data_IF_159333987257
#
_entry.id   IF_159333987257
#
_cell.length_a   1.000
_cell.length_b   1.000
_cell.length_c   1.000
_cell.angle_alpha   90.00
_cell.angle_beta   90.00
_cell.angle_gamma   90.00
#
_symmetry.space_group_name_H-M   'P 1'
#
loop_
_entity.id
_entity.type
_entity.pdbx_description
1 polymer ?
#
# COMPACT_ATOMS: atom_id res chain seq x y z
N UNK A 1 29.42 22.44 57.46
CA UNK A 1 28.99 23.40 57.90
C UNK A 1 28.90 24.63 56.75
N UNK A 2 28.50 25.32 55.92
CA UNK A 2 26.89 24.63 55.84
C UNK A 2 26.49 25.44 54.67
N UNK A 3 25.36 24.73 54.21
CA UNK A 3 23.98 24.90 53.15
C UNK A 3 23.33 26.01 53.24
N UNK A 4 22.57 26.62 52.49
CA UNK A 4 21.86 26.57 51.30
C UNK A 4 21.73 27.98 50.19
N UNK A 5 21.97 27.86 48.99
CA UNK A 5 20.06 27.69 48.17
C UNK A 5 19.40 29.14 48.42
N UNK A 6 19.52 30.21 47.40
CA UNK A 6 18.00 29.96 46.75
C UNK A 6 18.03 30.54 44.79
N UNK A 7 17.06 29.67 44.46
CA UNK A 7 17.28 29.35 43.49
C UNK A 7 16.07 30.50 42.56
N UNK A 8 16.27 30.64 41.60
CA UNK A 8 14.97 31.22 40.61
C UNK A 8 15.35 31.47 38.89
N UNK A 9 14.88 30.26 38.78
CA UNK A 9 13.71 30.37 37.04
C UNK A 9 14.42 30.42 36.22
N UNK A 10 14.01 29.27 35.47
CA UNK A 10 13.42 28.75 34.65
C UNK A 10 12.97 29.35 33.03
N UNK A 11 13.43 29.01 31.60
CA UNK A 11 12.65 29.01 30.53
C UNK A 11 13.05 27.58 29.94
N UNK A 12 12.37 26.63 30.64
CA UNK A 12 12.13 25.53 29.34
C UNK A 12 12.03 26.36 27.91
N UNK A 13 13.01 25.72 27.09
CA UNK A 13 13.16 23.86 26.54
C UNK A 13 11.95 23.87 25.65
N UNK A 14 12.09 23.62 24.34
CA UNK A 14 11.46 22.30 23.11
C UNK A 14 10.43 23.36 22.66
N UNK A 15 10.36 23.76 21.75
CA UNK A 15 9.61 23.03 20.12
C UNK A 15 10.01 23.50 19.27
N UNK A 16 10.74 22.82 18.48
CA UNK A 16 11.00 22.17 17.10
C UNK A 16 11.58 21.15 16.90
N UNK A 17 10.51 20.04 17.47
CA UNK A 17 10.99 18.81 16.94
C UNK A 17 11.26 18.29 15.34
N UNK A 18 12.49 18.85 15.27
CA UNK A 18 13.05 18.46 13.77
C UNK A 18 12.77 17.04 13.49
N UNK A 19 12.03 16.38 12.84
CA UNK A 19 11.58 15.12 12.36
C UNK A 19 13.11 14.89 11.81
N UNK A 20 13.69 13.78 12.04
CA UNK A 20 14.88 13.18 11.39
C UNK A 20 14.89 12.95 9.56
N UNK A 21 15.98 12.90 9.57
CA UNK A 21 15.85 13.29 7.85
C UNK A 21 15.23 11.87 7.37
N UNK A 22 15.34 10.86 8.17
CA UNK A 22 14.88 9.12 7.77
C UNK A 22 12.99 9.11 7.72
N UNK A 23 12.53 10.02 9.31
CA UNK A 23 11.61 10.00 8.91
C UNK A 23 10.36 10.96 7.81
N UNK A 24 11.17 12.06 7.82
CA UNK A 24 10.51 12.70 6.29
C UNK A 24 9.96 11.55 5.52
N UNK A 25 11.44 11.32 5.07
CA UNK A 25 11.69 10.56 4.05
C UNK A 25 10.31 9.38 3.51
N UNK A 26 10.09 8.37 4.87
CA UNK A 26 8.91 7.57 5.24
C UNK A 26 7.60 8.04 4.86
N UNK A 27 7.32 9.21 5.33
CA UNK A 27 6.13 9.86 5.13
C UNK A 27 5.73 10.16 4.03
N UNK A 28 6.80 10.85 3.02
CA UNK A 28 7.17 10.60 1.70
C UNK A 28 6.28 9.17 0.93
N UNK A 29 7.33 8.71 0.88
CA UNK A 29 6.64 7.19 0.50
C UNK A 29 5.54 6.85 1.04
N UNK A 30 5.01 6.63 2.19
CA UNK A 30 3.75 6.74 2.48
C UNK A 30 2.88 7.02 1.74
N UNK A 31 2.67 8.41 1.63
CA UNK A 31 1.77 9.06 0.68
C UNK A 31 1.88 8.79 -1.11
N UNK A 32 2.95 8.82 -1.34
CA UNK A 32 3.16 7.89 -2.52
C UNK A 32 2.59 6.82 -2.75
N UNK A 33 2.77 6.18 -1.85
CA UNK A 33 1.88 4.77 -1.96
C UNK A 33 0.95 4.84 -2.19
N UNK A 34 -0.19 5.41 -1.12
CA UNK A 34 -1.76 5.68 -1.07
C UNK A 34 -1.70 6.50 -2.11
N UNK A 35 -1.31 7.58 -3.20
CA UNK A 35 -1.75 7.64 -4.22
C UNK A 35 -1.75 6.95 -5.12
N UNK A 36 -0.30 5.69 -5.78
CA UNK A 36 -0.16 4.92 -6.42
C UNK A 36 -1.33 3.87 -6.19
N UNK A 37 -1.93 3.12 -5.27
CA UNK A 37 -2.76 2.64 -4.85
C UNK A 37 -4.04 2.83 -4.90
N UNK A 38 -4.30 4.40 -5.22
CA UNK A 38 -5.32 4.49 -5.77
C UNK A 38 -5.56 4.31 -6.99
N UNK A 39 -4.50 5.27 -7.46
CA UNK A 39 -4.31 4.94 -9.29
C UNK A 39 -4.39 3.66 -9.82
N UNK A 40 -4.07 2.72 -9.09
CA UNK A 40 -4.08 1.47 -9.42
C UNK A 40 -5.39 0.45 -9.30
N UNK A 41 -5.88 0.81 -8.79
CA UNK A 41 -6.88 0.40 -8.20
C UNK A 41 -8.12 1.09 -9.55
N UNK A 42 -8.27 2.58 -9.78
CA UNK A 42 -8.93 2.72 -10.31
C UNK A 42 -8.91 1.93 -11.89
N UNK A 43 -7.48 2.07 -12.04
CA UNK A 43 -6.59 1.41 -13.34
C UNK A 43 -7.63 -0.19 -13.97
N UNK A 44 -7.16 -0.45 -12.22
CA UNK A 44 -7.98 -2.44 -12.07
C UNK A 44 -9.54 -2.63 -12.78
N UNK A 45 -10.14 -0.90 -12.30
CA UNK A 45 -11.84 -1.44 -12.26
C UNK A 45 -12.03 -0.37 -13.71
N UNK A 46 -11.58 -0.05 -14.13
CA UNK A 46 -11.32 0.38 -15.53
C UNK A 46 -11.11 -0.60 -16.64
N UNK A 47 -10.46 -1.60 -16.39
CA UNK A 47 -9.98 -2.53 -17.07
C UNK A 47 -10.62 -3.83 -17.28
N UNK A 48 -11.44 -3.88 -15.94
CA UNK A 48 -12.52 -5.12 -15.60
C UNK A 48 -13.63 -4.44 -16.67
N UNK A 49 -13.98 -3.16 -16.60
CA UNK A 49 -15.25 -2.68 -17.71
C UNK A 49 -14.65 -2.40 -19.02
N UNK A 50 -13.74 -2.75 -19.27
CA UNK A 50 -13.38 -2.34 -20.87
C UNK A 50 -13.35 -4.36 -21.13
N UNK A 51 -12.90 -4.90 -20.11
CA UNK A 51 -12.91 -6.57 -21.05
C UNK A 51 -14.62 -6.49 -20.80
N UNK A 52 -15.64 -6.09 -19.96
CA UNK A 52 -16.91 -6.14 -19.94
C UNK A 52 -17.30 -5.74 -21.19
N UNK A 53 -17.51 -4.62 -21.50
CA UNK A 53 -18.22 -3.62 -22.39
C UNK A 53 -17.18 -4.55 -24.23
N UNK A 54 -16.27 -5.09 -24.43
CA UNK A 54 -15.77 -5.68 -25.38
C UNK A 54 -14.72 -4.99 -26.19
N UNK A 55 -14.47 -3.73 -25.25
CA UNK A 55 -13.27 -2.79 -25.83
C UNK A 55 -11.66 -3.90 -25.11
N UNK A 56 -11.81 -5.23 -25.92
CA UNK A 56 -11.00 -6.08 -25.88
C UNK A 56 -9.11 -5.30 -25.33
N UNK A 57 -8.88 -4.46 -26.73
CA UNK A 57 -7.61 -3.86 -27.02
C UNK A 57 -7.10 -2.67 -26.21
N UNK A 58 -8.08 -1.46 -25.73
CA UNK A 58 -7.85 -0.74 -24.75
C UNK A 58 -7.80 -1.57 -23.50
N UNK A 59 -8.35 -2.85 -23.03
CA UNK A 59 -8.39 -3.37 -21.66
C UNK A 59 -7.04 -3.96 -22.06
N UNK A 60 -6.47 -4.70 -22.77
CA UNK A 60 -5.17 -5.29 -22.76
C UNK A 60 -4.03 -4.19 -22.49
N UNK A 61 -4.06 -3.09 -23.00
CA UNK A 61 -3.24 -1.79 -23.04
C UNK A 61 -3.54 -1.45 -21.74
N UNK A 62 -4.40 -1.31 -21.09
CA UNK A 62 -4.34 -0.85 -19.67
C UNK A 62 -4.32 -1.82 -18.66
N UNK A 63 -4.42 -3.14 -18.72
CA UNK A 63 -4.06 -4.35 -17.81
C UNK A 63 -2.07 -4.01 -18.02
N UNK A 64 -1.52 -3.98 -19.41
CA UNK A 64 -0.35 -3.81 -18.87
C UNK A 64 0.31 -2.67 -18.20
N UNK A 65 -0.63 -1.77 -17.85
CA UNK A 65 -0.10 -0.60 -16.85
C UNK A 65 -0.80 -1.49 -15.59
N UNK A 66 -1.74 -2.09 -14.94
CA UNK A 66 -2.24 -2.91 -13.95
C UNK A 66 -1.02 -3.70 -13.38
N UNK A 67 -0.93 -4.23 -14.44
CA UNK A 67 0.77 -5.29 -13.98
C UNK A 67 1.87 -4.40 -13.63
N UNK A 68 2.17 -3.72 -14.38
CA UNK A 68 3.21 -2.75 -14.10
C UNK A 68 3.11 -1.99 -12.91
N UNK A 69 1.96 -1.31 -12.66
CA UNK A 69 1.94 -0.84 -10.90
C UNK A 69 1.89 -1.33 -10.56
N UNK A 70 1.44 -3.21 -10.26
CA UNK A 70 1.70 -3.83 -9.64
C UNK A 70 2.89 -4.28 -8.96
N UNK A 71 3.88 -3.99 -9.84
CA UNK A 71 5.45 -4.45 -9.65
C UNK A 71 5.65 -3.30 -8.64
N UNK A 72 5.27 -2.12 -8.96
CA UNK A 72 5.60 -1.03 -8.41
C UNK A 72 5.45 -0.84 -6.99
N UNK A 73 4.10 -1.20 -6.65
CA UNK A 73 3.46 -1.36 -5.24
C UNK A 73 4.21 -2.30 -4.39
N UNK A 74 4.62 -3.85 -5.09
CA UNK A 74 5.72 -5.19 -4.14
C UNK A 74 6.64 -4.36 -3.75
N UNK A 75 7.46 -3.48 -5.60
CA UNK A 75 8.76 -2.86 -4.90
C UNK A 75 8.48 -1.81 -3.76
N UNK A 76 7.48 -1.05 -3.64
CA UNK A 76 7.38 0.22 -2.49
C UNK A 76 6.95 -0.36 -0.95
N UNK A 77 6.29 -1.56 -1.28
CA UNK A 77 5.75 -2.21 0.21
C UNK A 77 7.04 -2.69 0.93
N UNK A 78 7.68 -3.54 -0.17
CA UNK A 78 8.81 -4.10 0.40
C UNK A 78 10.25 -3.34 1.12
N UNK A 79 10.11 -1.67 0.34
CA UNK A 79 10.48 -0.88 0.95
C UNK A 79 10.20 -0.60 1.94
N UNK A 80 9.06 0.12 2.60
CA UNK A 80 8.04 0.25 3.45
C UNK A 80 9.16 -0.61 4.67
N UNK A 81 8.41 -2.09 4.11
CA UNK A 81 8.64 -3.15 5.51
C UNK A 81 10.39 -3.28 5.96
N UNK A 82 10.83 -3.03 5.07
CA UNK A 82 12.21 -3.18 5.83
C UNK A 82 12.86 -1.44 6.26
N UNK A 83 12.58 -0.35 5.87
CA UNK A 83 12.95 0.87 6.86
C UNK A 83 12.10 0.81 8.46
N UNK A 84 10.23 0.21 8.31
CA UNK A 84 9.80 0.05 9.07
C UNK A 84 9.77 -1.04 10.28
N UNK A 85 10.97 -2.24 9.79
CA UNK A 85 11.05 -3.27 10.40
C UNK A 85 9.86 -3.96 10.66
N UNK A 86 8.88 -3.83 10.16
CA UNK A 86 7.56 -4.57 9.90
C UNK A 86 7.69 -5.89 10.02
N UNK A 87 7.26 -6.66 11.22
CA UNK A 87 7.36 -8.47 11.39
C UNK A 87 6.37 -8.67 10.46
N UNK A 88 5.69 -10.04 9.89
CA UNK A 88 5.34 -10.66 9.09
C UNK A 88 3.78 -10.96 10.22
N UNK A 89 3.82 -11.23 11.15
CA UNK A 89 2.61 -11.34 12.28
C UNK A 89 1.80 -10.28 12.63
N UNK A 90 2.60 -9.09 12.25
CA UNK A 90 2.05 -7.76 12.74
C UNK A 90 0.94 -7.53 12.52
N UNK A 91 -0.63 -7.01 12.86
CA UNK A 91 -1.82 -6.70 12.71
C UNK A 91 -1.97 -5.21 12.63
N UNK A 92 -2.37 -4.54 11.53
CA UNK A 92 -2.50 -2.81 11.33
C UNK A 92 -3.69 -2.86 10.78
N UNK A 93 -4.22 -1.86 11.52
CA UNK A 93 -5.46 -1.39 11.16
C UNK A 93 -7.05 -2.77 11.14
N UNK A 94 -6.59 -3.75 12.28
CA UNK A 94 -7.53 -4.11 13.15
C UNK A 94 -7.74 -5.30 11.91
N UNK A 95 -6.95 -5.89 10.93
CA UNK A 95 -6.89 -6.60 9.57
C UNK A 95 -6.23 -7.61 9.88
N UNK A 96 -6.33 -8.51 9.24
CA UNK A 96 -5.42 -10.07 9.59
C UNK A 96 -4.14 -9.55 9.44
N UNK A 97 -3.17 -10.50 10.18
CA UNK A 97 -1.49 -10.61 9.72
C UNK A 97 -1.22 -9.89 8.76
N UNK A 98 -0.08 -9.38 8.22
CA UNK A 98 0.37 -9.00 7.07
C UNK A 98 0.89 -10.10 6.49
N UNK A 99 1.54 -11.53 6.47
CA UNK A 99 1.66 -12.60 6.14
C UNK A 99 0.15 -13.23 5.23
N UNK A 100 -0.41 -13.59 5.83
CA UNK A 100 -2.01 -13.76 5.55
C UNK A 100 -2.31 -12.75 4.11
N UNK A 101 -2.14 -11.57 4.65
CA UNK A 101 -2.61 -10.30 3.22
C UNK A 101 -1.41 -10.57 2.21
N UNK A 102 -0.63 -11.13 2.25
CA UNK A 102 0.46 -11.18 1.04
C UNK A 102 0.34 -12.63 0.44
N UNK A 103 -0.22 -13.46 1.51
CA UNK A 103 -0.27 -15.06 0.96
C UNK A 103 -1.79 -14.78 0.11
N UNK A 104 -2.99 -14.15 0.63
CA UNK A 104 -3.96 -14.32 -0.52
C UNK A 104 -3.75 -13.08 -1.54
N UNK A 105 -3.24 -12.41 -1.43
CA UNK A 105 -2.37 -10.91 -2.74
C UNK A 105 -1.80 -12.76 -3.89
N UNK A 106 -1.17 -13.00 -3.47
CA UNK A 106 -0.68 -13.68 -4.40
C UNK A 106 -1.00 -15.22 -4.59
N UNK A 107 -2.29 -15.30 -3.80
CA UNK A 107 -2.80 -16.51 -4.64
C UNK A 107 -4.38 -15.84 -5.84
N UNK A 108 -4.92 -14.42 -5.56
CA UNK A 108 -5.09 -13.88 -6.39
C UNK A 108 -4.53 -13.43 -7.86
N UNK A 109 -3.10 -13.20 -7.42
CA UNK A 109 -2.17 -12.78 -8.60
C UNK A 109 -2.14 -14.03 -9.80
N UNK A 110 -1.89 -15.40 -9.05
CA UNK A 110 -2.09 -16.53 -9.64
C UNK A 110 -3.28 -16.99 -10.19
N UNK A 111 -4.15 -16.67 -9.86
CA UNK A 111 -5.74 -17.32 -10.57
C UNK A 111 -5.80 -16.06 -11.68
N UNK A 112 -5.34 -14.52 -11.61
CA UNK A 112 -5.39 -13.68 -12.79
C UNK A 112 -4.13 -13.83 -13.53
N UNK A 113 -3.05 -14.51 -13.79
CA UNK A 113 -2.44 -14.98 -14.66
C UNK A 113 -2.76 -16.54 -15.16
N UNK A 114 -3.35 -17.47 -14.82
CA UNK A 114 -4.13 -18.43 -15.05
C UNK A 114 -5.50 -17.92 -15.97
N UNK A 115 -6.20 -16.78 -15.87
CA UNK A 115 -7.47 -16.55 -16.85
C UNK A 115 -6.52 -15.71 -17.81
N UNK A 116 -5.44 -14.89 -17.41
CA UNK A 116 -4.74 -14.13 -18.71
C UNK A 116 -4.52 -15.33 -19.72
N UNK A 117 -3.53 -16.44 -19.43
CA UNK A 117 -3.18 -16.68 -20.24
C UNK A 117 -4.36 -17.90 -21.02
N UNK A 118 -5.65 -18.02 -20.08
CA UNK A 118 -6.61 -18.98 -20.59
C UNK A 118 -7.11 -18.04 -21.86
N UNK A 119 -7.15 -16.57 -21.93
CA UNK A 119 -7.50 -15.57 -22.30
C UNK A 119 -9.24 -15.61 -22.46
N UNK A 120 -9.29 -15.61 -20.89
CA UNK A 120 -10.71 -15.65 -20.36
C UNK A 120 -10.91 -14.43 -19.87
N UNK A 121 -11.52 -13.93 -20.49
CA UNK A 121 -11.55 -12.23 -20.45
C UNK A 121 -12.79 -11.69 -19.32
N UNK A 122 -13.61 -12.86 -19.53
CA UNK A 122 -15.23 -12.42 -18.19
C UNK A 122 -14.84 -12.91 -17.28
N UNK A 123 -13.61 -14.11 -16.98
CA UNK A 123 -13.34 -14.39 -15.47
C UNK A 123 -12.28 -13.53 -14.95
N UNK A 124 -11.52 -13.06 -16.33
CA UNK A 124 -9.97 -11.89 -15.64
C UNK A 124 -11.21 -10.67 -15.06
N UNK A 125 -12.17 -10.37 -15.81
CA UNK A 125 -12.62 -9.00 -15.72
C UNK A 125 -13.48 -8.70 -13.89
N UNK A 126 -14.01 -10.54 -13.75
CA UNK A 126 -14.39 -10.62 -12.43
C UNK A 126 -13.35 -10.64 -10.92
N UNK A 127 -12.32 -11.31 -11.58
CA UNK A 127 -10.73 -11.31 -10.38
C UNK A 127 -10.43 -9.89 -10.78
N UNK A 128 -10.52 -8.96 -11.78
CA UNK A 128 -9.91 -7.59 -11.19
C UNK A 128 -11.11 -7.12 -10.38
N UNK A 129 -12.24 -6.82 -10.88
CA UNK A 129 -13.16 -6.39 -10.15
C UNK A 129 -13.15 -6.69 -8.75
N UNK A 130 -13.41 -7.74 -8.57
CA UNK A 130 -13.91 -8.18 -7.05
C UNK A 130 -12.92 -8.17 -6.14
N UNK A 131 -11.87 -9.04 -7.24
CA UNK A 131 -10.81 -9.71 -5.60
C UNK A 131 -9.77 -8.78 -5.81
N UNK A 132 -9.09 -8.49 -6.99
CA UNK A 132 -7.62 -7.62 -6.66
C UNK A 132 -8.47 -5.94 -6.59
N UNK A 133 -9.20 -5.43 -7.07
CA UNK A 133 -9.71 -4.09 -6.75
C UNK A 133 -9.92 -4.02 -4.55
N UNK A 134 -10.67 -5.16 -4.49
CA UNK A 134 -10.70 -4.98 -3.22
C UNK A 134 -9.44 -4.88 -2.02
N UNK A 135 -8.34 -5.99 -2.59
CA UNK A 135 -7.34 -6.34 -2.13
C UNK A 135 -6.69 -5.14 -2.46
N UNK A 136 -6.50 -4.41 -3.26
CA UNK A 136 -5.38 -2.94 -3.11
C UNK A 136 -6.22 -2.06 -1.99
N UNK A 137 -7.43 -2.14 -2.22
CA UNK A 137 -8.51 -1.30 -0.90
C UNK A 137 -7.60 -1.70 0.22
N UNK A 138 -7.81 -3.32 0.86
CA UNK A 138 -6.57 -3.79 1.89
C UNK A 138 -5.59 -2.84 2.23
N UNK A 139 -4.92 -2.89 1.01
CA UNK A 139 -3.66 -2.30 1.29
C UNK A 139 -3.43 -0.43 1.52
N UNK A 140 -4.50 0.04 0.64
CA UNK A 140 -4.41 1.30 1.15
C UNK A 140 -4.79 1.65 2.30
N UNK A 141 -6.19 0.89 3.31
CA UNK A 141 -6.33 0.62 4.99
C UNK A 141 -4.77 0.02 5.61
N UNK A 142 -3.87 -0.67 5.06
CA UNK A 142 -2.58 -0.65 5.84
C UNK A 142 -2.19 0.20 5.94
N UNK A 143 -1.35 0.79 4.64
CA UNK A 143 -0.59 1.61 4.67
C UNK A 143 -1.35 3.38 5.37
N UNK A 144 -2.16 3.74 5.21
CA UNK A 144 -3.31 4.60 5.44
C UNK A 144 -3.28 4.49 7.22
N UNK A 145 -2.80 3.42 8.03
CA UNK A 145 -2.55 3.03 9.66
C UNK A 145 -1.73 3.18 9.34
N UNK A 146 -0.29 3.21 8.90
CA UNK A 146 1.16 3.30 8.97
C UNK A 146 1.40 5.02 9.08
N UNK A 147 0.62 5.63 8.01
CA UNK A 147 0.87 6.98 7.89
C UNK A 147 -0.10 8.12 9.35
N UNK A 148 -0.41 7.10 9.81
CA UNK A 148 -1.14 7.87 11.18
C UNK A 148 -0.45 8.08 12.02
N UNK A 149 0.26 7.47 12.15
CA UNK A 149 1.77 7.20 13.27
C UNK A 149 3.07 7.94 13.18
#
# INVERSE_FOLDING_TARGET
>A
MNQLAVDRNATVGSMVEASSPDTVLVDEVLKDAITHLTELRQATLETAKLFRTGHEQQAKDLYLQVVTGLDLLVATLDCIWKVLDLKSDAVLGGMKPLSLLVEEFNSHLNTIVTAQQKKDWVFLSDLLEYELADHLNCWDKVINNLAKH
#
